data_IF_384532300543
#
_entry.id   IF_384532300543
#
_cell.length_a   1.000
_cell.length_b   1.000
_cell.length_c   1.000
_cell.angle_alpha   90.00
_cell.angle_beta   90.00
_cell.angle_gamma   90.00
#
_symmetry.space_group_name_H-M   'P 1'
#
loop_
_entity.id
_entity.type
_entity.pdbx_description
1 polymer ?
#
# COMPACT_ATOMS: atom_id res chain seq x y z
N UNK A 1 3.17 -23.60 0.89
CA UNK A 1 4.30 -23.98 1.29
C UNK A 1 4.99 -24.83 -0.18
N UNK A 2 4.08 -25.46 -0.81
CA UNK A 2 4.57 -25.95 -2.07
C UNK A 2 5.56 -25.32 -3.03
N UNK A 3 5.12 -23.64 -3.39
CA UNK A 3 5.63 -23.08 -4.26
C UNK A 3 7.13 -22.31 -4.22
N UNK A 4 7.62 -22.39 -2.96
CA UNK A 4 9.12 -22.23 -2.72
C UNK A 4 9.81 -22.88 -2.96
N UNK A 5 9.85 -24.25 -3.65
CA UNK A 5 10.48 -25.67 -3.95
C UNK A 5 11.00 -25.61 -5.79
N UNK A 6 10.00 -24.13 -6.31
CA UNK A 6 10.26 -24.40 -7.43
C UNK A 6 11.25 -23.29 -7.90
N UNK A 7 11.57 -23.42 -9.33
CA UNK A 7 12.71 -22.46 -9.71
C UNK A 7 12.23 -21.41 -9.93
N UNK A 8 13.64 -20.30 -9.98
CA UNK A 8 12.41 -18.93 -10.07
C UNK A 8 12.02 -18.75 -11.11
N UNK A 9 12.81 -18.58 -12.18
CA UNK A 9 12.35 -18.59 -13.74
C UNK A 9 10.54 -19.38 -13.79
N UNK A 10 10.57 -20.54 -13.38
CA UNK A 10 9.17 -21.14 -13.36
C UNK A 10 8.03 -20.32 -12.05
N UNK A 11 8.46 -19.53 -11.28
CA UNK A 11 7.25 -18.54 -11.04
C UNK A 11 7.70 -17.94 -11.34
N UNK A 12 8.12 -16.95 -11.89
CA UNK A 12 7.99 -16.04 -12.59
C UNK A 12 7.23 -15.77 -14.03
N UNK A 13 7.41 -17.30 -14.23
CA UNK A 13 6.62 -16.94 -15.49
C UNK A 13 5.29 -17.51 -14.97
N UNK A 14 5.22 -18.01 -14.46
CA UNK A 14 3.65 -18.51 -13.71
C UNK A 14 2.92 -16.88 -13.07
N UNK A 15 3.32 -16.43 -12.47
CA UNK A 15 3.35 -14.86 -12.81
C UNK A 15 2.74 -13.81 -13.39
N UNK A 16 3.82 -13.73 -14.36
CA UNK A 16 3.45 -13.31 -15.93
C UNK A 16 1.93 -13.81 -16.18
N UNK A 17 1.91 -14.63 -16.36
CA UNK A 17 0.21 -15.69 -17.08
C UNK A 17 -1.13 -15.10 -15.96
N UNK A 18 -0.13 -15.17 -14.58
CA UNK A 18 -1.49 -14.33 -14.01
C UNK A 18 -1.58 -12.87 -14.45
N UNK A 19 -1.04 -12.10 -14.42
CA UNK A 19 -0.91 -10.88 -15.12
C UNK A 19 -1.51 -10.83 -16.25
N UNK A 20 -1.17 -11.50 -17.15
CA UNK A 20 -1.99 -11.57 -18.70
C UNK A 20 -3.03 -11.65 -18.91
N UNK A 21 -3.79 -12.70 -17.26
CA UNK A 21 -5.26 -13.30 -17.14
C UNK A 21 -5.53 -11.83 -16.61
N UNK A 22 -5.16 -11.11 -15.86
CA UNK A 22 -6.39 -10.14 -15.39
C UNK A 22 -6.00 -8.68 -15.41
N UNK A 23 -5.29 -8.49 -16.44
CA UNK A 23 -5.40 -6.75 -17.03
C UNK A 23 -5.98 -7.11 -18.56
N UNK A 24 -6.77 -8.41 -18.83
CA UNK A 24 -7.93 -8.19 -20.09
C UNK A 24 -9.07 -7.32 -19.16
N UNK A 25 -9.92 -6.65 -19.97
CA UNK A 25 -11.42 -6.42 -19.50
C UNK A 25 -12.21 -7.68 -19.82
N UNK A 26 -13.13 -7.08 -18.72
CA UNK A 26 -14.16 -7.80 -18.59
C UNK A 26 -15.25 -8.09 -19.26
N UNK A 27 -15.49 -8.56 -20.32
CA UNK A 27 -16.29 -8.93 -21.05
C UNK A 27 -17.64 -9.89 -21.20
N UNK A 28 -17.24 -10.29 -19.98
CA UNK A 28 -18.55 -11.65 -20.04
C UNK A 28 -19.10 -11.74 -18.99
N UNK A 29 -20.27 -12.54 -18.37
CA UNK A 29 -20.79 -12.97 -17.08
C UNK A 29 -19.77 -13.48 -16.75
N UNK A 30 -19.19 -14.71 -17.23
CA UNK A 30 -18.41 -15.80 -17.16
C UNK A 30 -17.20 -15.34 -16.84
N UNK A 31 -16.48 -14.44 -16.86
CA UNK A 31 -14.96 -13.89 -16.73
C UNK A 31 -15.24 -12.89 -15.20
N UNK A 32 -17.15 -12.31 -15.45
CA UNK A 32 -17.16 -10.79 -14.19
C UNK A 32 -16.91 -12.18 -13.02
N UNK A 33 -18.02 -13.07 -13.10
CA UNK A 33 -18.13 -14.16 -12.11
C UNK A 33 -16.63 -14.84 -11.30
N UNK A 34 -15.83 -15.13 -12.34
CA UNK A 34 -14.24 -15.91 -12.25
C UNK A 34 -13.95 -14.50 -11.43
N UNK A 35 -13.24 -13.41 -12.04
CA UNK A 35 -12.99 -12.33 -11.47
C UNK A 35 -13.60 -12.06 -9.91
N UNK A 36 -14.57 -11.74 -9.40
CA UNK A 36 -15.09 -11.96 -8.47
C UNK A 36 -14.64 -13.19 -7.71
N UNK A 37 -15.22 -14.53 -7.47
CA UNK A 37 -14.43 -15.20 -7.17
C UNK A 37 -13.12 -15.79 -6.83
N UNK A 38 -11.86 -15.38 -7.61
CA UNK A 38 -10.54 -15.12 -7.63
C UNK A 38 -10.32 -14.17 -6.22
N UNK A 39 -10.99 -12.89 -6.27
CA UNK A 39 -10.95 -11.50 -5.81
C UNK A 39 -11.19 -11.67 -4.00
N UNK A 40 -12.71 -12.76 -4.12
CA UNK A 40 -13.10 -13.32 -2.38
C UNK A 40 -12.24 -14.50 -2.26
N UNK A 41 -11.30 -15.54 -2.92
CA UNK A 41 -10.96 -16.51 -2.35
C UNK A 41 -9.55 -16.51 -2.88
N UNK A 42 -8.77 -15.94 -3.48
CA UNK A 42 -7.65 -15.77 -3.39
C UNK A 42 -6.65 -14.73 -3.20
N UNK A 43 -7.28 -14.06 -3.52
CA UNK A 43 -6.98 -12.12 -3.25
C UNK A 43 -7.52 -11.92 -1.59
N UNK A 44 -8.49 -12.87 -1.26
CA UNK A 44 -9.13 -13.00 0.62
C UNK A 44 -9.56 -11.63 0.48
N UNK A 45 -10.72 -11.19 -0.37
CA UNK A 45 -11.24 -9.99 -1.10
C UNK A 45 -12.65 -10.39 0.00
N UNK A 46 -13.07 -11.46 0.89
CA UNK A 46 -13.96 -11.97 1.56
C UNK A 46 -13.94 -10.60 3.24
N UNK A 47 -12.35 -10.75 3.65
CA UNK A 47 -12.30 -10.16 4.78
C UNK A 47 -12.24 -8.51 5.03
N UNK A 48 -11.96 -8.17 3.17
CA UNK A 48 -12.24 -6.76 3.10
C UNK A 48 -13.40 -5.52 2.59
N UNK A 49 -14.56 -7.07 2.56
CA UNK A 49 -16.05 -6.92 2.32
C UNK A 49 -16.53 -6.72 3.47
N UNK A 50 -16.15 -7.65 4.39
CA UNK A 50 -16.69 -7.11 5.89
C UNK A 50 -15.96 -6.23 6.46
N UNK A 51 -14.87 -5.59 6.59
CA UNK A 51 -14.22 -4.60 7.02
C UNK A 51 -13.33 -3.99 5.67
N UNK A 52 -13.32 -2.50 5.48
CA UNK A 52 -12.33 -2.06 4.39
C UNK A 52 -11.59 -1.68 5.09
N UNK A 53 -11.15 -1.50 6.41
CA UNK A 53 -10.17 -0.22 6.83
C UNK A 53 -10.08 1.06 6.79
N UNK A 54 -11.22 1.70 6.35
CA UNK A 54 -11.44 2.73 5.51
C UNK A 54 -11.56 3.80 6.37
N UNK A 55 -10.42 5.23 6.70
CA UNK A 55 -10.40 5.73 7.49
C UNK A 55 -9.96 7.10 6.40
N UNK A 56 -10.51 9.03 7.10
CA UNK A 56 -10.02 9.86 6.50
C UNK A 56 -8.95 10.08 6.96
N UNK A 57 -7.75 10.41 6.19
CA UNK A 57 -6.31 10.97 6.84
C UNK A 57 -6.61 12.64 7.20
N UNK A 58 -7.17 13.06 5.95
CA UNK A 58 -7.39 14.90 5.65
C UNK A 58 -8.80 14.89 4.80
N UNK A 59 -9.18 15.80 5.01
CA UNK A 59 -10.33 16.07 4.60
C UNK A 59 -10.29 15.76 2.82
N UNK A 60 -8.79 15.78 2.24
CA UNK A 60 -8.30 15.54 1.13
C UNK A 60 -8.26 14.21 0.69
N UNK A 61 -7.65 13.42 1.57
CA UNK A 61 -6.93 11.80 1.59
C UNK A 61 -7.79 11.36 2.46
N UNK A 62 -8.35 9.92 2.18
CA UNK A 62 -8.66 8.78 2.00
C UNK A 62 -7.29 7.49 2.35
N UNK A 63 -7.47 6.65 3.40
CA UNK A 63 -6.44 5.80 3.41
C UNK A 63 -7.50 4.23 3.84
N UNK A 64 -7.20 2.84 2.95
CA UNK A 64 -8.16 2.22 3.07
C UNK A 64 -7.53 0.55 2.53
N UNK A 65 -8.14 -0.45 2.83
CA UNK A 65 -8.29 -2.10 2.30
C UNK A 65 -8.48 -1.64 0.79
N UNK A 66 -8.09 -2.28 -0.15
CA UNK A 66 -8.53 -2.22 -1.54
C UNK A 66 -10.07 -2.29 -1.65
N UNK A 67 -11.02 -1.70 -2.56
CA UNK A 67 -12.33 -1.21 -1.97
C UNK A 67 -12.84 -2.06 -3.28
N UNK A 68 -13.85 -3.01 -2.81
CA UNK A 68 -15.02 -3.67 -3.90
C UNK A 68 -15.21 -2.12 -4.91
N UNK A 69 -16.24 -2.98 -5.86
CA UNK A 69 -16.64 -2.11 -6.92
C UNK A 69 -17.84 -1.15 -6.19
N UNK A 70 -18.69 -1.86 -5.44
CA UNK A 70 -19.98 -1.10 -4.84
C UNK A 70 -18.95 0.12 -3.93
N UNK A 71 -17.83 0.34 -3.17
CA UNK A 71 -17.07 0.28 -2.59
C UNK A 71 -16.68 1.68 -2.97
N UNK A 72 -15.84 1.92 -4.27
CA UNK A 72 -15.14 2.84 -5.29
C UNK A 72 -16.75 3.72 -5.97
N UNK A 73 -18.12 2.83 -6.08
CA UNK A 73 -18.94 3.42 -5.81
C UNK A 73 -18.86 5.02 -5.01
N UNK A 74 -19.37 4.31 -3.86
CA UNK A 74 -19.75 4.87 -2.83
C UNK A 74 -18.57 5.91 -2.37
N UNK A 75 -17.11 5.93 -2.61
CA UNK A 75 -16.25 6.75 -2.36
C UNK A 75 -16.45 8.07 -3.74
N UNK A 76 -16.60 7.50 -4.98
CA UNK A 76 -17.12 8.46 -5.76
C UNK A 76 -18.25 9.38 -5.39
N UNK A 77 -19.42 9.06 -4.76
CA UNK A 77 -20.33 9.81 -3.85
C UNK A 77 -19.62 10.84 -2.90
N UNK A 78 -18.57 10.30 -1.86
CA UNK A 78 -17.75 11.11 -1.36
C UNK A 78 -16.84 12.08 -2.29
N UNK A 79 -17.03 12.45 -3.66
CA UNK A 79 -16.09 13.14 -3.93
C UNK A 79 -14.79 12.55 -4.52
N UNK A 80 -14.33 11.35 -4.07
CA UNK A 80 -13.08 10.93 -4.77
C UNK A 80 -12.67 10.92 -6.04
N UNK A 81 -11.68 11.57 -6.69
CA UNK A 81 -11.43 12.21 -7.91
C UNK A 81 -10.07 11.16 -8.41
N UNK A 82 -9.66 10.34 -7.61
CA UNK A 82 -8.23 9.70 -7.85
C UNK A 82 -8.06 8.82 -6.80
N UNK A 83 -7.70 7.39 -7.03
CA UNK A 83 -7.55 6.16 -6.31
C UNK A 83 -5.87 5.71 -6.88
N UNK A 84 -5.17 5.82 -5.72
CA UNK A 84 -3.72 5.27 -5.64
C UNK A 84 -3.66 3.57 -4.87
N UNK A 85 -3.14 2.77 -6.62
CA UNK A 85 -2.95 1.51 -5.99
C UNK A 85 -1.54 1.35 -5.12
N UNK A 86 -1.21 1.08 -3.95
CA UNK A 86 0.08 0.49 -3.84
C UNK A 86 0.29 -0.82 -3.73
N UNK A 87 -0.20 -1.26 -4.60
CA UNK A 87 0.24 -2.49 -4.36
C UNK A 87 1.31 -3.17 -5.35
N UNK A 88 1.09 -2.45 -6.86
CA UNK A 88 1.46 -3.28 -8.12
C UNK A 88 1.11 -4.30 -8.13
N UNK A 89 0.47 -4.81 -7.50
CA UNK A 89 -0.09 -6.77 -8.17
C UNK A 89 -1.15 -6.42 -8.88
N UNK A 90 -1.22 -6.65 -10.37
CA UNK A 90 -2.42 -7.19 -11.46
C UNK A 90 -2.68 -8.79 -11.17
N UNK A 91 -2.39 -9.41 -10.47
CA UNK A 91 -2.53 -11.11 -10.55
C UNK A 91 -3.82 -11.47 -9.88
N UNK A 92 -4.66 -10.87 -9.53
CA UNK A 92 -5.55 -11.00 -9.06
C UNK A 92 -7.04 -10.62 -10.07
N UNK A 93 -7.73 -11.28 -9.75
CA UNK A 93 -9.26 -10.54 -9.91
C UNK A 93 -10.22 -9.33 -9.53
N UNK A 94 -9.61 -8.72 -8.39
CA UNK A 94 -9.72 -7.47 -7.96
C UNK A 94 -9.54 -6.05 -8.89
N UNK A 95 -8.19 -6.52 -9.76
CA UNK A 95 -7.58 -5.43 -10.62
C UNK A 95 -8.66 -5.19 -11.81
N UNK A 96 -9.19 -5.92 -12.53
CA UNK A 96 -10.09 -5.47 -13.49
C UNK A 96 -11.62 -5.09 -13.34
N UNK A 97 -11.94 -5.92 -11.82
CA UNK A 97 -12.69 -5.23 -11.02
C UNK A 97 -12.91 -3.62 -10.62
N UNK A 98 -11.60 -3.38 -10.10
CA UNK A 98 -11.41 -1.88 -10.19
C UNK A 98 -11.00 -1.12 -10.92
N UNK A 99 -10.33 -1.39 -11.78
CA UNK A 99 -10.22 -0.85 -12.85
C UNK A 99 -12.17 -0.15 -13.91
N UNK A 100 -12.52 -0.95 -14.12
CA UNK A 100 -13.91 -1.04 -14.70
C UNK A 100 -14.86 0.05 -13.46
N UNK A 101 -15.16 -0.23 -12.36
CA UNK A 101 -15.54 0.46 -11.61
C UNK A 101 -14.78 1.82 -11.74
N UNK A 102 -13.49 2.32 -11.76
CA UNK A 102 -12.92 3.63 -11.24
C UNK A 102 -13.57 4.63 -12.67
N UNK A 103 -12.82 3.24 -13.97
CA UNK A 103 -13.63 4.03 -15.13
C UNK A 103 -15.07 4.01 -15.11
N UNK A 104 -16.36 3.47 -14.39
CA UNK A 104 -17.78 3.93 -14.77
C UNK A 104 -17.70 5.22 -13.94
N UNK A 105 -17.11 5.41 -12.92
CA UNK A 105 -17.34 6.85 -12.14
C UNK A 105 -16.53 7.85 -12.06
N UNK A 106 -15.85 7.72 -13.23
CA UNK A 106 -14.60 8.89 -13.23
C UNK A 106 -13.81 8.72 -12.80
N UNK A 107 -13.35 8.11 -11.61
CA UNK A 107 -12.07 8.01 -11.17
C UNK A 107 -11.24 7.64 -11.87
N UNK A 108 -9.73 8.48 -11.63
CA UNK A 108 -8.71 8.02 -12.01
C UNK A 108 -7.93 7.27 -11.43
N UNK A 109 -7.56 6.00 -12.05
CA UNK A 109 -6.83 5.24 -10.68
C UNK A 109 -5.36 4.73 -11.31
N UNK A 110 -4.25 5.42 -10.57
CA UNK A 110 -3.04 5.75 -10.61
C UNK A 110 -2.21 4.76 -9.47
N UNK A 111 -0.72 4.26 -10.07
CA UNK A 111 -0.15 3.34 -9.56
C UNK A 111 1.27 3.78 -8.63
N UNK A 112 1.45 4.00 -7.60
CA UNK A 112 2.42 4.60 -6.72
C UNK A 112 3.04 3.44 -5.47
N UNK A 113 3.56 2.29 -6.39
CA UNK A 113 3.90 1.27 -5.59
C UNK A 113 4.97 1.22 -4.71
N UNK A 114 4.48 0.64 -3.66
CA UNK A 114 5.30 0.81 -2.41
C UNK A 114 5.53 -0.81 -1.66
N UNK A 115 6.32 -0.85 -0.95
CA UNK A 115 6.81 -2.30 -0.01
C UNK A 115 6.15 -2.48 1.50
N UNK A 116 6.05 -3.14 2.12
CA UNK A 116 5.47 -3.28 3.49
C UNK A 116 6.92 -4.04 4.51
N UNK A 117 7.48 -4.50 3.53
CA UNK A 117 8.40 -5.57 4.63
C UNK A 117 10.39 -5.57 4.29
N UNK A 118 10.45 -4.15 3.74
CA UNK A 118 11.44 -3.85 3.30
C UNK A 118 11.74 -2.70 3.72
N UNK A 119 12.93 -1.49 3.21
CA UNK A 119 13.32 -0.30 3.39
C UNK A 119 12.87 0.54 2.53
N UNK A 120 12.60 1.62 2.32
CA UNK A 120 12.08 2.19 1.79
C UNK A 120 13.08 2.72 0.80
N UNK A 121 12.73 2.51 -0.81
CA UNK A 121 14.14 2.94 -1.59
C UNK A 121 13.45 4.35 -1.95
N UNK A 122 15.18 4.94 -1.69
CA UNK A 122 15.40 6.21 -1.27
C UNK A 122 14.54 6.98 -3.03
N UNK A 123 14.78 6.78 -3.94
CA UNK A 123 14.25 6.98 -5.06
C UNK A 123 12.65 7.09 -5.15
N UNK A 124 12.11 6.12 -4.47
CA UNK A 124 10.80 5.99 -4.17
C UNK A 124 9.97 7.11 -3.41
N UNK A 125 10.72 7.24 -2.13
CA UNK A 125 10.75 8.68 -1.36
C UNK A 125 11.43 10.37 -1.83
N UNK A 126 12.04 10.17 -2.84
CA UNK A 126 12.01 11.45 -3.52
C UNK A 126 10.97 11.73 -4.47
N UNK A 127 10.50 10.13 -5.29
CA UNK A 127 9.99 10.97 -6.19
C UNK A 127 7.92 10.81 -5.53
N UNK A 128 8.34 10.73 -4.10
CA UNK A 128 6.46 11.37 -3.86
C UNK A 128 6.14 12.54 -3.88
N UNK A 129 7.11 13.31 -3.49
CA UNK A 129 7.00 15.42 -3.75
C UNK A 129 6.48 15.12 -5.12
N UNK A 130 7.08 14.94 -6.06
CA UNK A 130 6.21 15.13 -7.28
C UNK A 130 4.84 14.41 -7.81
N UNK A 131 4.97 13.14 -7.50
CA UNK A 131 3.67 12.54 -7.04
C UNK A 131 2.01 13.44 -6.60
N UNK A 132 3.00 13.72 -5.69
CA UNK A 132 1.60 14.26 -4.90
C UNK A 132 1.33 15.90 -5.27
N UNK A 133 2.38 16.73 -6.02
CA UNK A 133 1.98 18.01 -6.35
C UNK A 133 0.97 17.37 -7.64
N UNK A 134 1.21 16.15 -8.49
CA UNK A 134 0.05 15.80 -9.62
C UNK A 134 -1.36 15.48 -8.83
N UNK A 135 -1.09 14.70 -7.96
CA UNK A 135 -2.39 14.15 -7.42
C UNK A 135 -3.42 14.73 -7.51
N UNK A 136 -5.14 14.46 -8.00
CA UNK A 136 -6.33 14.97 -8.37
C UNK A 136 -7.25 14.58 -6.18
N UNK A 137 -6.86 15.61 -6.37
CA UNK A 137 -7.80 15.47 -4.77
C UNK A 137 -9.10 15.59 -5.07
N UNK A 138 -10.18 15.25 -3.51
CA UNK A 138 -9.56 14.11 -2.90
C UNK A 138 -9.71 12.85 -3.61
N UNK A 139 -8.52 12.11 -2.77
CA UNK A 139 -8.05 11.04 -3.16
C UNK A 139 -7.82 9.63 -2.40
N UNK A 140 -8.35 8.44 -3.09
CA UNK A 140 -8.17 7.28 -1.78
C UNK A 140 -6.58 6.35 -2.01
N UNK A 141 -6.06 6.42 -1.42
CA UNK A 141 -4.75 5.23 -1.56
C UNK A 141 -5.43 3.68 -1.06
N UNK A 142 -4.82 3.19 -1.42
CA UNK A 142 -5.36 1.72 -0.64
C UNK A 142 -3.77 0.76 -0.86
N UNK A 143 -3.86 -0.52 -0.20
CA UNK A 143 -3.24 -1.47 -0.49
C UNK A 143 -3.85 -2.67 -0.45
N UNK A 144 -3.20 -3.98 0.42
CA UNK A 144 -4.05 -5.31 0.48
C UNK A 144 -5.48 -4.67 1.90
N UNK A 145 -4.79 -4.72 3.10
CA UNK A 145 -5.34 -4.64 3.98
C UNK A 145 -5.45 -3.14 4.32
N UNK A 146 -5.24 -2.16 3.96
CA UNK A 146 -5.34 -0.87 4.65
C UNK A 146 -4.09 -0.64 5.50
N UNK A 147 -3.55 -1.25 6.02
CA UNK A 147 -2.62 -0.74 7.41
C UNK A 147 -0.95 -0.34 7.08
N UNK A 148 -0.14 -0.98 6.46
CA UNK A 148 1.31 -1.07 6.40
C UNK A 148 1.17 0.31 5.15
N UNK A 149 1.43 0.11 3.94
CA UNK A 149 1.77 0.54 2.58
C UNK A 149 0.72 2.03 2.48
N UNK A 150 -0.49 1.68 3.04
CA UNK A 150 -1.31 2.70 2.72
C UNK A 150 -1.52 3.75 4.38
N UNK A 151 -0.97 3.06 5.09
CA UNK A 151 -0.23 4.01 6.58
C UNK A 151 1.54 4.62 6.17
N UNK A 152 2.16 4.03 5.23
CA UNK A 152 3.00 4.17 4.82
C UNK A 152 3.42 5.74 4.08
N UNK A 153 1.97 5.13 2.97
CA UNK A 153 1.62 6.94 2.12
C UNK A 153 1.27 7.79 2.70
N UNK A 154 0.57 7.58 3.44
CA UNK A 154 -0.52 8.52 4.38
C UNK A 154 0.60 9.53 5.43
N UNK A 155 1.44 9.01 5.50
CA UNK A 155 2.25 9.42 6.83
C UNK A 155 3.76 10.26 5.82
N UNK A 156 3.82 9.75 4.70
CA UNK A 156 4.79 10.45 3.48
C UNK A 156 3.80 11.70 3.29
N UNK A 157 2.43 11.55 2.52
CA UNK A 157 1.71 12.53 2.10
C UNK A 157 1.55 13.44 3.10
N UNK A 158 1.35 13.62 4.64
CA UNK A 158 1.09 14.47 5.84
C UNK A 158 2.67 15.58 5.80
N UNK A 159 3.63 14.34 5.74
CA UNK A 159 5.28 15.06 6.54
C UNK A 159 5.50 15.61 4.82
N UNK A 160 5.39 15.45 3.59
CA UNK A 160 5.63 15.51 2.79
C UNK A 160 4.57 17.08 1.66
N UNK A 161 3.73 16.55 1.69
CA UNK A 161 2.52 17.41 0.82
C UNK A 161 1.79 18.27 1.95
N UNK A 162 1.35 18.07 3.22
CA UNK A 162 0.56 19.16 4.15
C UNK A 162 1.45 19.81 5.26
N UNK A 163 3.00 18.88 4.59
CA UNK A 163 4.15 19.65 6.36
C UNK A 163 3.97 19.81 7.60
N UNK A 164 3.30 18.31 7.85
CA UNK A 164 2.65 18.28 9.61
C UNK A 164 3.92 17.75 9.91
N UNK A 165 3.96 17.83 11.56
CA UNK A 165 5.46 17.34 12.24
C UNK A 165 5.41 15.82 11.97
N UNK A 166 6.40 14.90 12.11
CA UNK A 166 6.76 13.72 11.88
C UNK A 166 5.83 13.17 12.90
N UNK A 167 5.69 13.27 14.22
CA UNK A 167 4.84 12.30 15.29
C UNK A 167 3.46 12.64 15.03
N UNK A 168 3.03 13.07 14.21
CA UNK A 168 1.61 12.94 13.81
C UNK A 168 1.63 12.29 12.56
N UNK A 169 2.20 12.11 11.79
CA UNK A 169 2.64 11.50 10.34
C UNK A 169 2.21 10.23 10.77
N UNK A 170 3.55 10.06 11.86
CA UNK A 170 4.38 8.84 12.37
C UNK A 170 2.66 7.48 12.47
N UNK A 171 1.57 8.89 13.10
CA UNK A 171 0.81 7.52 13.89
C UNK A 171 -0.11 7.32 13.04
N UNK A 172 0.18 7.04 11.26
CA UNK A 172 -0.62 6.70 10.59
C UNK A 172 -0.40 5.37 10.25
N UNK A 173 0.95 4.60 11.18
CA UNK A 173 1.37 3.85 11.41
C UNK A 173 1.03 3.24 13.01
N UNK A 174 -0.04 2.23 12.81
CA UNK A 174 -0.40 1.98 14.37
C UNK A 174 -1.24 0.87 14.45
N UNK A 175 -1.10 0.30 15.74
CA UNK A 175 -2.56 -0.46 16.11
C UNK A 175 -3.78 -0.76 15.76
N UNK A 176 -4.06 1.06 15.71
CA UNK A 176 -5.36 1.21 15.32
C UNK A 176 -5.95 0.93 13.59
N UNK A 177 -4.74 1.29 13.16
CA UNK A 177 -5.06 0.44 11.51
C UNK A 177 -4.69 -0.76 11.43
N UNK A 178 -4.46 -1.26 12.25
CA UNK A 178 -3.60 -2.88 12.00
C UNK A 178 -2.44 -2.70 11.79
N UNK A 179 -1.67 -1.55 12.20
CA UNK A 179 0.11 -2.39 11.92
C UNK A 179 0.67 -2.55 13.23
N UNK A 180 1.19 -3.77 12.81
CA UNK A 180 2.19 -4.18 13.85
C UNK A 180 3.86 -3.71 13.73
N UNK A 181 4.39 -3.13 14.73
CA UNK A 181 5.53 -2.46 14.56
C UNK A 181 6.83 -3.57 15.12
N UNK A 182 6.30 -4.48 15.57
CA UNK A 182 7.26 -5.78 16.00
C UNK A 182 7.01 -7.03 14.82
N UNK A 183 6.70 -7.19 13.79
CA UNK A 183 6.56 -7.56 12.66
C UNK A 183 7.90 -7.14 11.99
N UNK A 184 7.73 -7.52 10.74
CA UNK A 184 8.89 -6.75 9.42
C UNK A 184 8.29 -6.12 8.77
N UNK A 185 7.26 -5.43 9.03
CA UNK A 185 6.42 -4.49 8.58
C UNK A 185 6.66 -3.42 9.85
N UNK A 186 7.38 -3.34 10.78
CA UNK A 186 8.36 -2.83 11.93
C UNK A 186 9.47 -1.38 11.08
N UNK A 187 9.77 -2.24 9.60
CA UNK A 187 10.83 -1.36 9.06
C UNK A 187 10.59 0.04 8.53
N UNK A 188 9.47 0.12 8.24
CA UNK A 188 8.45 1.08 8.27
C UNK A 188 8.73 2.47 9.02
N UNK A 189 8.38 1.79 10.21
CA UNK A 189 8.69 2.72 11.48
C UNK A 189 10.14 3.05 12.02
N UNK A 190 10.84 1.67 11.56
CA UNK A 190 12.59 2.05 11.87
C UNK A 190 13.06 3.30 10.76
N UNK A 191 12.64 3.37 9.34
CA UNK A 191 12.11 4.25 8.42
C UNK A 191 12.30 6.04 9.18
N UNK A 192 10.91 6.34 9.88
CA UNK A 192 10.69 7.28 10.41
C UNK A 192 11.29 7.55 11.49
N UNK A 193 12.05 6.66 12.50
CA UNK A 193 12.83 6.49 14.12
C UNK A 193 14.40 7.47 13.15
N UNK A 194 14.64 6.55 12.48
CA UNK A 194 16.38 7.21 11.59
C UNK A 194 15.80 8.50 11.12
N UNK A 195 14.84 8.72 10.84
CA UNK A 195 14.60 10.58 10.12
C UNK A 195 14.67 11.21 11.92
N UNK A 196 13.80 10.57 12.53
CA UNK A 196 13.87 11.41 14.12
C UNK A 196 15.14 11.87 14.33
N UNK A 197 16.22 11.11 14.17
CA UNK A 197 16.95 11.07 14.96
C UNK A 197 18.19 11.80 14.25
N UNK A 198 18.23 10.71 12.90
CA UNK A 198 19.50 11.92 12.36
C UNK A 198 19.39 12.76 11.22
N UNK A 199 17.91 12.95 11.02
CA UNK A 199 17.19 14.66 10.57
C UNK A 199 17.36 15.49 11.53
N UNK A 200 15.75 15.23 11.85
CA UNK A 200 14.40 16.36 12.71
C UNK A 200 15.44 17.16 13.70
N UNK A 201 15.73 15.89 14.86
CA UNK A 201 16.27 16.15 15.94
C UNK A 201 17.85 17.19 15.58
N UNK A 202 18.12 16.87 14.43
CA UNK A 202 19.59 18.15 13.63
C UNK A 202 19.22 18.80 12.52
N UNK A 203 17.66 19.50 12.77
CA UNK A 203 17.02 20.72 12.16
C UNK A 203 17.27 20.42 10.58
N UNK A 204 17.14 18.90 10.18
CA UNK A 204 17.27 18.98 8.31
C UNK A 204 16.25 18.39 7.79
N UNK A 205 15.90 19.19 6.86
CA UNK A 205 14.33 18.23 6.29
C UNK A 205 14.52 17.46 5.87
N UNK A 206 13.12 16.77 5.52
CA UNK A 206 12.64 15.24 5.34
C UNK A 206 13.20 14.73 4.19
N UNK A 207 13.08 15.46 3.23
CA UNK A 207 13.88 15.16 1.73
C UNK A 207 15.28 15.76 1.43
N UNK A 208 15.37 16.31 2.41
CA UNK A 208 16.84 16.48 2.49
C UNK A 208 17.87 15.48 3.13
N UNK A 209 17.32 15.08 4.19
CA UNK A 209 18.06 13.73 4.70
C UNK A 209 17.66 12.60 3.64
N UNK A 210 16.33 11.94 3.60
CA UNK A 210 16.27 11.28 2.39
C UNK A 210 17.32 11.23 1.41
N UNK A 211 17.55 12.15 1.02
CA UNK A 211 18.53 12.20 0.04
C UNK A 211 20.22 12.31 -0.05
N UNK A 212 20.38 12.54 1.06
CA UNK A 212 21.76 13.16 1.15
C UNK A 212 22.29 11.79 2.76
N UNK A 213 21.53 11.58 3.32
CA UNK A 213 21.41 10.95 4.94
C UNK A 213 21.37 9.47 4.49
N UNK A 214 19.98 9.07 4.46
CA UNK A 214 19.20 8.28 4.30
C UNK A 214 19.52 6.71 3.32
N UNK A 215 20.27 5.74 4.15
CA UNK A 215 20.38 4.86 3.48
C UNK A 215 19.54 3.36 4.03
N UNK A 216 18.82 2.89 2.75
CA UNK A 216 17.84 2.09 2.86
C UNK A 216 18.77 0.20 3.12
N UNK A 217 20.12 0.30 2.58
CA UNK A 217 21.10 -0.75 2.63
C UNK A 217 21.29 -1.07 4.43
N UNK A 218 21.58 0.26 4.72
CA UNK A 218 22.13 0.60 6.46
C UNK A 218 20.70 0.06 7.05
N UNK A 219 19.74 0.33 6.69
CA UNK A 219 18.22 0.58 7.56
C UNK A 219 18.10 -1.16 7.66
N UNK A 220 18.18 -1.33 6.59
CA UNK A 220 17.46 -3.03 6.25
C UNK A 220 18.57 -3.96 7.10
N UNK A 221 19.75 -3.77 6.99
CA UNK A 221 20.78 -4.40 8.22
C UNK A 221 20.66 -4.75 9.44
N UNK A 222 20.51 -3.38 9.81
CA UNK A 222 20.42 -2.64 11.48
C UNK A 222 18.98 -3.59 11.74
N UNK A 223 17.76 -3.87 11.23
CA UNK A 223 16.43 -4.10 11.69
C UNK A 223 16.24 -5.30 11.85
N UNK A 224 16.09 -5.76 13.36
CA UNK A 224 15.70 -7.08 13.53
C UNK A 224 14.54 -7.42 13.83
N UNK A 225 13.21 -7.29 13.22
CA UNK A 225 11.96 -7.78 13.88
C UNK A 225 12.07 -8.97 15.02
N UNK A 226 11.01 -8.71 16.14
CA UNK A 226 11.01 -9.18 17.35
C UNK A 226 10.84 -10.89 17.15
N UNK A 227 11.24 -11.66 17.66
CA UNK A 227 11.37 -13.07 17.26
C UNK A 227 9.97 -13.79 17.11
N UNK A 228 9.31 -13.70 18.47
CA UNK A 228 7.93 -14.26 18.69
C UNK A 228 6.73 -13.48 17.96
N UNK A 229 7.07 -12.00 17.78
CA UNK A 229 5.83 -11.18 17.04
C UNK A 229 6.01 -11.73 15.83
N UNK A 230 7.18 -12.05 15.25
CA UNK A 230 7.05 -12.30 13.38
C UNK A 230 6.19 -13.61 13.44
N UNK A 231 6.15 -14.06 14.32
CA UNK A 231 5.64 -16.03 14.14
C UNK A 231 4.12 -15.46 14.45
N UNK A 232 4.06 -14.81 14.97
CA UNK A 232 2.17 -14.63 15.37
C UNK A 232 1.96 -13.87 14.23
N UNK A 233 2.17 -12.21 13.92
CA UNK A 233 1.97 -12.08 12.48
C UNK A 233 2.30 -12.58 11.61
N UNK A 234 2.68 -13.29 11.16
CA UNK A 234 3.23 -13.89 9.87
C UNK A 234 2.15 -15.17 9.41
N UNK A 235 2.05 -15.60 10.89
CA UNK A 235 1.00 -16.79 11.12
C UNK A 235 -0.53 -16.33 10.86
N UNK A 236 -1.27 -15.56 11.84
CA UNK A 236 -2.54 -14.79 11.47
C UNK A 236 -2.85 -14.08 10.18
N UNK A 237 -1.59 -13.86 9.55
CA UNK A 237 -1.79 -12.67 8.27
C UNK A 237 -0.67 -12.75 7.67
N UNK A 238 -1.14 -13.89 6.58
CA UNK A 238 -0.31 -14.25 5.76
C UNK A 238 -0.53 -13.03 4.30
N UNK A 239 0.14 -11.80 5.24
CA UNK A 239 -0.12 -10.52 3.94
C UNK A 239 1.20 -10.59 2.96
N UNK A 240 1.16 -11.38 2.20
CA UNK A 240 1.61 -10.97 1.19
C UNK A 240 1.07 -11.62 -0.03
#
# INVERSE_FOLDING_TARGET
MLNRLRPDEDRYARRMARIARWDRPIESRGQRLRAWANMLLVDHGIFRLAYLNAHKVTPRLWRAAQPAPGQIAWFAGQGVKTIVNLRGGREHGSWPLQREACERHGIELVDFVLRSRGAPERETILAARDFFATLKEPALVHCKSGADRAGFFAALYLLIHENRPLDEAARQLSLRYGHFRFAKTGILDAFFDAYRVEGEAKGIAFLDWARDIYDPVRLEKSFRPGFFSSLLADGLIRRE
#
